data_IF_149885611294
#
_entry.id   IF_149885611294
#
_cell.length_a   1.000
_cell.length_b   1.000
_cell.length_c   1.000
_cell.angle_alpha   90.00
_cell.angle_beta   90.00
_cell.angle_gamma   90.00
#
_symmetry.space_group_name_H-M   'P 1'
#
loop_
_entity.id
_entity.type
_entity.pdbx_description
1 polymer ?
#
# COMPACT_ATOMS: atom_id res chain seq x y z
N UNK A 1 49.84 13.07 -34.17
CA UNK A 1 49.08 12.58 -34.71
C UNK A 1 48.37 11.64 -33.81
N UNK A 2 47.12 11.42 -33.58
CA UNK A 2 45.89 10.80 -32.59
C UNK A 2 46.27 9.56 -33.54
N UNK A 3 46.74 8.43 -32.88
CA UNK A 3 46.28 6.69 -33.22
C UNK A 3 44.60 6.14 -32.94
N UNK A 4 43.99 6.75 -34.15
CA UNK A 4 42.59 5.86 -33.54
C UNK A 4 42.79 4.76 -33.04
N UNK A 5 42.44 4.26 -31.97
CA UNK A 5 42.54 2.90 -31.13
C UNK A 5 40.90 2.46 -31.86
N UNK A 6 41.00 1.40 -33.25
CA UNK A 6 39.61 0.98 -33.60
C UNK A 6 39.38 -0.55 -32.98
N UNK A 7 38.53 -1.12 -32.66
CA UNK A 7 38.16 -1.88 -31.99
C UNK A 7 38.52 -3.29 -32.91
N UNK A 8 39.01 -4.24 -32.25
CA UNK A 8 38.83 -5.28 -33.30
C UNK A 8 38.06 -6.44 -33.05
N UNK A 9 37.55 -6.87 -34.67
CA UNK A 9 35.99 -7.47 -34.94
C UNK A 9 35.66 -8.66 -33.82
N UNK A 10 37.16 -9.45 -33.41
CA UNK A 10 36.71 -10.66 -31.97
C UNK A 10 36.64 -9.94 -30.78
N UNK A 11 37.00 -8.56 -30.63
CA UNK A 11 36.52 -7.88 -29.06
C UNK A 11 35.14 -7.35 -29.00
N UNK A 12 34.59 -6.81 -30.70
CA UNK A 12 33.37 -6.14 -30.72
C UNK A 12 32.43 -7.65 -30.55
N UNK A 13 32.82 -8.61 -30.88
CA UNK A 13 31.96 -10.03 -30.75
C UNK A 13 32.03 -10.65 -29.05
N UNK A 14 32.94 -10.65 -28.59
CA UNK A 14 33.09 -11.28 -27.38
C UNK A 14 32.60 -10.07 -26.59
N UNK A 15 32.68 -8.61 -26.82
CA UNK A 15 31.70 -7.98 -25.87
C UNK A 15 30.22 -7.72 -25.82
N UNK A 16 29.69 -8.51 -27.08
CA UNK A 16 28.56 -8.22 -27.46
C UNK A 16 27.54 -9.77 -26.60
N UNK A 17 28.63 -10.89 -26.99
CA UNK A 17 28.21 -11.93 -25.97
C UNK A 17 28.11 -12.20 -24.53
N UNK A 18 29.31 -11.08 -24.27
CA UNK A 18 29.19 -10.83 -22.45
C UNK A 18 27.96 -9.88 -22.22
N UNK A 19 27.70 -8.69 -23.00
CA UNK A 19 26.44 -8.02 -22.42
C UNK A 19 25.25 -8.84 -22.72
N UNK A 20 25.37 -9.88 -23.90
CA UNK A 20 24.14 -11.01 -23.52
C UNK A 20 24.04 -11.73 -22.36
N UNK A 21 25.19 -12.27 -21.92
CA UNK A 21 24.79 -12.87 -21.03
C UNK A 21 24.22 -12.18 -19.88
N UNK A 22 25.26 -10.99 -19.35
CA UNK A 22 24.83 -10.08 -18.08
C UNK A 22 23.48 -9.66 -18.62
N UNK A 23 22.72 -9.51 -19.28
CA UNK A 23 21.81 -8.87 -19.52
C UNK A 23 20.42 -10.05 -19.46
N UNK A 24 20.47 -11.05 -19.37
CA UNK A 24 19.85 -12.49 -19.12
C UNK A 24 19.76 -12.24 -16.96
N UNK A 25 20.55 -11.66 -16.45
CA UNK A 25 20.76 -11.90 -15.24
C UNK A 25 20.04 -10.56 -14.47
N UNK A 26 20.70 -9.92 -15.26
CA UNK A 26 20.64 -7.94 -14.40
C UNK A 26 19.44 -7.28 -15.07
N UNK A 27 18.59 -7.84 -16.14
CA UNK A 27 17.42 -6.90 -16.30
C UNK A 27 16.35 -7.43 -15.91
N UNK A 28 16.03 -9.06 -15.11
CA UNK A 28 15.24 -8.92 -14.24
C UNK A 28 14.64 -8.22 -13.44
N UNK A 29 16.31 -8.57 -12.77
CA UNK A 29 16.55 -8.15 -11.23
C UNK A 29 15.87 -6.39 -11.02
N UNK A 30 16.41 -5.88 -12.49
CA UNK A 30 16.06 -4.30 -12.03
C UNK A 30 14.60 -3.71 -12.70
N UNK A 31 14.07 -4.56 -13.35
CA UNK A 31 12.40 -4.87 -13.02
C UNK A 31 11.90 -5.03 -12.00
N UNK A 32 12.60 -5.77 -11.04
CA UNK A 32 11.78 -5.96 -9.79
C UNK A 32 11.97 -5.11 -8.70
N UNK A 33 12.39 -4.09 -8.80
CA UNK A 33 13.00 -2.84 -7.64
C UNK A 33 11.78 -2.64 -7.15
N UNK A 34 10.24 -2.61 -7.32
CA UNK A 34 8.87 -2.08 -6.39
C UNK A 34 9.08 -4.07 -5.88
N UNK A 35 10.06 -3.99 -4.75
CA UNK A 35 10.08 -5.07 -4.19
C UNK A 35 8.98 -5.52 -3.01
N UNK A 36 7.46 -4.88 -3.46
CA UNK A 36 6.41 -5.41 -3.02
C UNK A 36 5.50 -5.17 -3.38
N UNK A 37 4.53 -6.78 -3.55
CA UNK A 37 3.18 -6.57 -4.48
C UNK A 37 2.40 -5.90 -4.04
N UNK A 38 1.45 -5.15 -5.12
CA UNK A 38 0.09 -4.09 -4.43
C UNK A 38 -0.93 -5.45 -3.80
N UNK A 39 -1.18 -6.55 -4.59
CA UNK A 39 -1.82 -7.63 -3.75
C UNK A 39 -1.33 -7.93 -2.18
N UNK A 40 -0.66 -7.97 -1.77
CA UNK A 40 0.21 -8.39 -0.79
C UNK A 40 -0.44 -6.92 0.40
N UNK A 41 -0.17 -5.51 -0.27
CA UNK A 41 -0.15 -4.85 0.61
C UNK A 41 -1.50 -4.60 1.10
N UNK A 42 -2.51 -4.89 -0.40
CA UNK A 42 -4.13 -4.73 -0.27
C UNK A 42 -4.45 -5.63 0.94
N UNK A 43 -4.25 -6.93 0.49
CA UNK A 43 -4.85 -8.01 1.36
C UNK A 43 -4.45 -7.64 2.87
N UNK A 44 -3.09 -7.27 3.18
CA UNK A 44 -2.83 -6.96 4.62
C UNK A 44 -3.79 -5.80 4.96
N UNK A 45 -3.82 -4.43 4.59
CA UNK A 45 -4.78 -4.01 4.59
C UNK A 45 -7.01 -3.81 4.96
N UNK A 46 -7.13 -5.03 4.00
CA UNK A 46 -8.34 -5.59 4.09
C UNK A 46 -8.36 -6.55 5.27
N UNK A 47 -7.22 -6.73 5.64
CA UNK A 47 -7.27 -7.78 6.66
C UNK A 47 -7.47 -7.23 7.76
N UNK A 48 -6.24 -6.00 8.42
CA UNK A 48 -6.62 -4.97 9.22
C UNK A 48 -7.76 -3.87 9.12
N UNK A 49 -8.30 -3.78 8.51
CA UNK A 49 -9.55 -2.94 8.31
C UNK A 49 -10.94 -3.67 8.64
N UNK A 50 -10.86 -5.34 8.26
CA UNK A 50 -12.22 -6.03 9.31
C UNK A 50 -11.54 -6.21 10.03
N UNK A 51 -10.39 -6.67 10.81
CA UNK A 51 -10.20 -6.63 12.40
C UNK A 51 -10.81 -5.36 12.72
N UNK A 52 -10.12 -4.38 12.53
CA UNK A 52 -11.02 -3.00 12.87
C UNK A 52 -12.31 -3.16 13.18
N UNK A 53 -12.90 -3.29 12.51
CA UNK A 53 -14.53 -3.24 11.68
C UNK A 53 -15.20 -4.21 13.29
N UNK A 54 -14.58 -5.61 12.64
CA UNK A 54 -15.03 -6.76 13.93
C UNK A 54 -14.97 -6.08 15.59
N UNK A 55 -13.39 -5.45 15.75
CA UNK A 55 -14.00 -4.79 17.45
C UNK A 55 -14.61 -3.11 17.78
N UNK A 56 -14.93 -2.83 16.09
CA UNK A 56 -16.35 -2.12 16.69
C UNK A 56 -17.25 -2.11 16.95
N UNK A 57 -17.60 -3.76 16.39
CA UNK A 57 -18.98 -4.49 16.37
C UNK A 57 -18.69 -4.83 17.61
N UNK A 58 -17.93 -5.03 18.01
CA UNK A 58 -17.86 -6.22 19.77
C UNK A 58 -17.85 -5.44 20.77
N UNK A 59 -17.20 -4.15 20.77
CA UNK A 59 -16.85 -2.72 21.76
C UNK A 59 -17.95 -1.87 21.41
N UNK A 60 -19.17 -1.74 21.70
CA UNK A 60 -19.90 -0.12 21.72
C UNK A 60 -20.00 0.94 22.52
N UNK A 61 -18.98 0.49 23.66
CA UNK A 61 -18.46 2.11 24.47
C UNK A 61 -17.24 2.51 23.67
N UNK A 62 -16.67 2.28 22.68
CA UNK A 62 -15.62 2.48 22.02
C UNK A 62 -15.71 3.14 20.86
N UNK A 63 -14.73 4.03 20.20
CA UNK A 63 -14.67 4.48 18.67
C UNK A 63 -13.66 3.94 18.25
N UNK A 64 -13.15 3.45 16.66
CA UNK A 64 -11.88 3.06 15.96
C UNK A 64 -12.00 3.76 15.14
N UNK A 65 -10.58 4.12 15.00
CA UNK A 65 -10.21 4.82 13.77
C UNK A 65 -8.69 4.22 13.14
N UNK A 66 -9.22 3.85 11.58
CA UNK A 66 -7.79 3.93 10.96
C UNK A 66 -7.22 5.02 10.41
N UNK A 67 -6.07 5.87 10.94
CA UNK A 67 -4.92 6.40 10.05
C UNK A 67 -4.30 6.14 9.45
N UNK A 68 -4.17 6.55 7.95
CA UNK A 68 -3.36 6.30 7.21
C UNK A 68 -2.62 7.57 6.89
N UNK A 69 -1.59 7.44 6.66
CA UNK A 69 -0.78 8.57 6.60
C UNK A 69 0.60 8.07 5.09
N UNK A 70 1.33 9.56 4.42
CA UNK A 70 2.54 9.02 3.71
C UNK A 70 2.90 7.35 3.96
N UNK A 71 3.73 7.37 4.99
CA UNK A 71 4.62 6.37 5.21
C UNK A 71 3.66 5.29 6.12
N UNK A 72 2.78 5.22 6.67
CA UNK A 72 2.32 4.06 8.06
C UNK A 72 0.99 4.28 7.77
N UNK A 73 0.10 3.28 8.47
CA UNK A 73 -0.81 3.44 8.77
C UNK A 73 -0.96 2.46 10.36
N UNK A 74 -2.24 2.97 10.86
CA UNK A 74 -2.54 2.63 12.22
C UNK A 74 -4.13 2.39 12.71
N UNK A 75 -4.33 2.12 13.75
CA UNK A 75 -5.41 1.88 14.26
C UNK A 75 -5.61 1.86 15.62
N UNK A 76 -6.12 3.28 15.74
CA UNK A 76 -6.38 4.12 16.72
C UNK A 76 -8.26 3.95 17.77
N UNK A 77 -7.78 3.95 19.26
CA UNK A 77 -8.92 3.08 20.23
C UNK A 77 -9.49 4.61 20.82
N UNK A 78 -10.45 5.36 20.61
CA UNK A 78 -10.94 6.40 21.47
C UNK A 78 -12.17 6.20 22.23
N UNK A 79 -12.11 6.89 23.19
CA UNK A 79 -13.26 6.28 24.16
C UNK A 79 -15.11 7.14 23.41
N UNK A 80 -16.01 6.98 24.41
CA UNK A 80 -16.68 7.08 23.77
C UNK A 80 -17.62 8.46 22.92
N UNK A 81 -16.68 9.12 23.41
CA UNK A 81 -17.31 10.48 22.64
C UNK A 81 -16.46 10.95 21.29
N UNK A 82 -15.37 9.46 20.97
CA UNK A 82 -15.01 9.66 19.31
C UNK A 82 -13.51 10.89 19.67
N UNK A 83 -13.50 11.23 20.46
CA UNK A 83 -12.51 12.73 20.35
C UNK A 83 -11.52 12.13 21.15
N UNK A 84 -11.66 11.42 22.47
CA UNK A 84 -10.36 11.58 23.59
C UNK A 84 -9.71 10.23 22.73
N UNK A 85 -8.91 10.06 22.75
CA UNK A 85 -7.79 9.33 22.29
C UNK A 85 -7.36 8.32 23.70
N UNK A 86 -7.56 6.85 23.67
CA UNK A 86 -7.48 6.27 24.91
C UNK A 86 -5.79 5.45 24.36
N UNK A 87 -6.20 4.50 23.28
CA UNK A 87 -4.95 3.77 22.97
C UNK A 87 -4.86 4.00 21.76
N UNK A 88 -3.53 4.27 21.49
CA UNK A 88 -2.16 4.66 19.91
C UNK A 88 -2.12 2.84 19.61
N UNK A 89 -2.47 2.83 18.99
CA UNK A 89 -2.28 1.65 17.88
C UNK A 89 -0.52 1.36 17.42
N UNK A 90 -0.17 0.05 17.48
CA UNK A 90 1.23 0.37 16.37
C UNK A 90 1.00 0.82 15.12
N UNK A 91 2.04 1.75 14.54
CA UNK A 91 2.12 1.80 13.53
C UNK A 91 2.48 0.90 12.47
N UNK A 92 2.17 0.80 11.67
CA UNK A 92 2.42 -0.09 10.48
C UNK A 92 3.08 0.42 9.79
N UNK A 93 4.55 0.43 9.27
CA UNK A 93 5.40 1.29 8.08
C UNK A 93 4.89 0.98 6.58
N UNK A 94 4.72 1.52 5.48
CA UNK A 94 4.33 1.31 4.69
C UNK A 94 5.83 1.12 3.84
N UNK A 95 6.09 -0.20 2.90
CA UNK A 95 6.99 -0.48 2.19
C UNK A 95 7.71 0.78 1.23
N UNK A 96 8.64 1.09 0.86
CA UNK A 96 9.27 2.06 -0.14
C UNK A 96 8.52 1.68 -1.29
N UNK A 97 8.19 2.73 -1.65
CA UNK A 97 7.94 3.16 -2.95
C UNK A 97 6.06 2.73 -3.16
N UNK A 98 5.81 2.57 -2.23
CA UNK A 98 3.79 1.89 -1.83
C UNK A 98 3.80 3.43 -1.34
N UNK A 99 2.18 3.44 -2.04
CA UNK A 99 1.00 4.25 -1.07
C UNK A 99 -0.40 4.14 -1.18
N UNK A 100 -0.94 4.59 -0.16
CA UNK A 100 -2.23 4.19 -0.14
C UNK A 100 -2.97 6.02 -0.48
N UNK A 101 -3.80 6.12 -0.64
CA UNK A 101 -4.82 7.19 -1.69
C UNK A 101 -6.26 7.16 -1.56
N UNK A 102 -7.13 7.52 -1.01
CA UNK A 102 -8.64 8.14 -0.97
C UNK A 102 -8.76 9.58 -1.59
N UNK A 103 -9.31 9.59 -2.53
CA UNK A 103 -9.37 10.69 -3.51
C UNK A 103 -8.50 11.75 -4.04
N UNK A 104 -6.95 11.00 -3.98
CA UNK A 104 -6.39 11.54 -4.42
C UNK A 104 -5.18 11.99 -3.37
N UNK A 105 -6.06 11.80 -2.31
CA UNK A 105 -4.84 12.35 -0.55
C UNK A 105 -3.97 11.15 0.26
N UNK A 106 -3.30 10.57 -0.31
CA UNK A 106 -2.18 9.97 0.78
C UNK A 106 -2.79 10.60 2.32
N UNK A 107 -3.07 10.66 3.14
CA UNK A 107 -3.56 10.80 3.93
C UNK A 107 -4.70 11.00 4.68
N UNK A 108 -5.45 10.13 4.82
CA UNK A 108 -6.91 10.03 5.52
C UNK A 108 -6.94 9.31 6.50
N UNK A 109 -8.24 9.30 7.28
CA UNK A 109 -8.73 8.47 8.76
C UNK A 109 -9.98 7.77 8.05
N UNK A 110 -10.06 6.58 8.52
CA UNK A 110 -11.72 6.18 8.37
C UNK A 110 -11.92 6.00 9.68
N UNK A 111 -13.31 6.19 10.06
CA UNK A 111 -13.57 5.89 11.50
C UNK A 111 -14.93 4.72 11.12
N UNK A 112 -14.96 3.96 11.82
CA UNK A 112 -16.10 2.52 11.95
C UNK A 112 -16.92 3.59 12.78
N UNK A 113 -18.31 2.92 12.43
CA UNK A 113 -19.58 3.12 13.54
C UNK A 113 -19.70 1.70 14.54
N UNK A 114 -21.07 1.62 15.03
CA UNK A 114 -20.87 0.36 15.97
C UNK A 114 -21.80 -0.92 14.99
N UNK A 115 -22.32 0.08 13.81
CA UNK A 115 -22.59 -1.05 12.79
C UNK A 115 -21.36 -1.59 11.90
N UNK A 116 -20.26 -1.48 12.22
CA UNK A 116 -19.34 -2.01 11.31
C UNK A 116 -19.33 -1.65 9.78
N UNK A 117 -19.85 -0.28 9.73
CA UNK A 117 -19.71 0.47 8.34
C UNK A 117 -18.91 1.84 8.71
N UNK A 118 -17.83 2.14 7.58
CA UNK A 118 -17.08 3.47 8.10
C UNK A 118 -17.66 4.85 8.00
N UNK A 119 -17.65 5.79 8.43
CA UNK A 119 -18.14 7.15 8.53
C UNK A 119 -17.08 8.07 7.52
N UNK A 120 -17.67 8.98 7.78
CA UNK A 120 -17.23 10.59 7.10
C UNK A 120 -16.95 10.52 5.92
N UNK A 121 -15.63 10.35 5.21
CA UNK A 121 -15.81 10.18 3.42
C UNK A 121 -15.91 8.83 2.53
N UNK A 122 -16.17 8.15 3.79
CA UNK A 122 -16.24 6.61 3.12
C UNK A 122 -17.79 6.15 3.65
N UNK A 123 -19.06 7.01 3.76
CA UNK A 123 -20.19 6.60 4.34
C UNK A 123 -21.23 5.98 3.02
N UNK A 124 -20.81 7.01 2.23
CA UNK A 124 -21.21 6.55 0.93
C UNK A 124 -20.70 4.97 -0.06
N UNK A 125 -20.07 4.83 0.56
CA UNK A 125 -18.64 4.13 -0.12
C UNK A 125 -17.50 4.67 -0.97
N UNK A 126 -16.66 4.08 -0.75
CA UNK A 126 -15.09 4.37 -1.32
C UNK A 126 -14.47 3.50 -1.57
N UNK A 127 -13.29 3.91 -2.83
CA UNK A 127 -12.37 3.42 -2.91
C UNK A 127 -10.84 3.98 -2.72
N UNK A 128 -10.35 3.05 -2.32
CA UNK A 128 -8.83 3.07 -1.48
C UNK A 128 -7.82 2.70 -3.19
N UNK A 129 -6.76 3.38 -3.40
CA UNK A 129 -5.91 3.26 -4.07
C UNK A 129 -4.33 2.51 -3.62
N UNK A 130 -3.89 1.18 -3.79
CA UNK A 130 -3.03 0.91 -3.51
C UNK A 130 -2.12 0.83 -4.56
N UNK A 131 -1.34 1.87 -4.38
CA UNK A 131 0.00 1.71 -5.28
C UNK A 131 1.40 1.03 -4.82
N UNK A 132 1.77 0.11 -5.45
CA UNK A 132 2.98 -0.61 -5.40
C UNK A 132 3.72 -0.62 -6.82
N UNK A 133 4.27 -2.13 -7.11
CA UNK A 133 4.57 -2.60 -8.24
C UNK A 133 3.17 -2.45 -9.25
N UNK A 134 1.99 -2.34 -9.18
CA UNK A 134 0.76 -1.84 -9.73
C UNK A 134 0.06 -0.68 -9.02
N UNK A 135 -1.12 -0.44 -9.50
CA UNK A 135 -2.30 0.19 -9.14
C UNK A 135 -3.39 -0.84 -8.30
N UNK A 136 -3.87 -1.00 -7.66
CA UNK A 136 -4.87 -1.86 -7.23
C UNK A 136 -5.85 -0.94 -6.45
N UNK A 137 -7.74 -1.22 -6.90
CA UNK A 137 -8.42 -0.60 -5.98
C UNK A 137 -8.70 -1.96 -5.07
N UNK A 138 -9.10 -1.32 -3.50
CA UNK A 138 -9.85 -1.79 -2.82
C UNK A 138 -11.25 -0.46 -2.22
N UNK A 139 -12.54 -1.21 -2.47
CA UNK A 139 -13.57 -0.85 -2.01
C UNK A 139 -14.11 -0.90 -1.09
N UNK A 140 -14.92 -0.19 -0.10
CA UNK A 140 -15.56 -0.33 0.56
C UNK A 140 -16.93 0.10 0.41
N UNK A 141 -18.19 -1.19 0.49
CA UNK A 141 -19.60 -0.31 -0.06
C UNK A 141 -19.86 0.24 1.35
N UNK A 142 -20.71 0.94 1.31
CA UNK A 142 -21.44 1.99 2.19
C UNK A 142 -22.34 1.04 2.84
N UNK A 143 -22.39 -0.78 2.98
CA UNK A 143 -23.08 -1.52 4.10
C UNK A 143 -21.82 -1.83 4.78
N UNK A 144 -20.08 -1.37 4.65
CA UNK A 144 -18.90 -1.50 5.61
C UNK A 144 -18.66 -2.92 5.13
N UNK A 145 -18.91 -3.40 3.76
CA UNK A 145 -18.63 -4.59 3.09
C UNK A 145 -16.67 -4.14 2.48
N UNK A 146 -16.22 -4.69 2.30
CA UNK A 146 -14.36 -4.56 2.42
C UNK A 146 -13.98 -5.68 1.40
N UNK A 147 -13.57 -5.15 0.32
CA UNK A 147 -13.18 -6.19 -0.79
C UNK A 147 -12.28 -5.48 -1.85
N UNK A 148 -11.26 -6.10 -2.18
CA UNK A 148 -10.44 -5.69 -3.22
C UNK A 148 -10.73 -6.48 -4.68
N UNK A 149 -10.86 -5.66 -5.50
CA UNK A 149 -10.65 -6.31 -7.65
C UNK A 149 -9.56 -6.47 -7.94
#
# INVERSE_FOLDING_TARGET
MNKQQGFTLVELVTTIILIAILSVVVLPRFFTASSYSAYTLRDELISELRRVQLMALNNLDRCYKVSVTATSYRADIYGTDCSSLMVTGNAQSLPRQTSLSLGGENSFTLAFDRDGRVTGSCAAGCTIKVAADETLDLTIESQGYIHGR
#
